data_IF_804458539354
#
_entry.id   IF_804458539354
#
_cell.length_a   1.000
_cell.length_b   1.000
_cell.length_c   1.000
_cell.angle_alpha   90.00
_cell.angle_beta   90.00
_cell.angle_gamma   90.00
#
_symmetry.space_group_name_H-M   'P 1'
#
loop_
_entity.id
_entity.type
_entity.pdbx_description
1 polymer ?
#
# COMPACT_ATOMS: atom_id res chain seq x y z
N UNK A 1 5.92 5.49 -7.53
CA UNK A 1 5.35 5.70 -5.64
C UNK A 1 4.78 4.17 -6.02
N UNK A 2 4.09 3.79 -6.04
CA UNK A 2 3.65 2.00 -5.95
C UNK A 2 5.08 1.46 -5.38
N UNK A 3 6.06 0.84 -5.55
CA UNK A 3 7.52 0.50 -5.52
C UNK A 3 7.86 1.17 -4.36
N UNK A 4 8.08 2.36 -3.92
CA UNK A 4 8.52 2.93 -2.73
C UNK A 4 7.37 2.90 -1.55
N UNK A 5 6.02 2.93 -1.75
CA UNK A 5 5.07 2.45 -0.65
C UNK A 5 5.30 1.04 -0.79
N UNK A 6 5.68 0.22 -1.22
CA UNK A 6 5.81 -1.28 -1.33
C UNK A 6 6.79 -1.66 -0.38
N UNK A 7 7.76 -0.73 -0.40
CA UNK A 7 9.30 -1.40 0.28
C UNK A 7 9.31 -0.39 2.20
N UNK A 8 7.69 0.36 2.41
CA UNK A 8 7.43 1.01 4.08
C UNK A 8 6.39 0.12 4.03
N UNK A 9 5.90 -0.80 3.58
CA UNK A 9 4.87 -1.52 3.07
C UNK A 9 5.45 -2.95 4.30
N UNK A 10 6.55 -3.38 3.02
CA UNK A 10 7.02 -4.48 3.98
C UNK A 10 7.93 -4.09 5.62
N UNK A 11 8.34 -3.22 5.26
CA UNK A 11 9.38 -3.08 6.61
C UNK A 11 8.18 -2.90 7.79
N UNK A 12 6.89 -1.81 7.89
CA UNK A 12 6.01 -1.86 8.67
C UNK A 12 4.99 -3.31 8.89
N UNK A 13 5.21 -4.53 7.90
CA UNK A 13 4.54 -5.46 7.86
C UNK A 13 3.08 -5.67 7.35
N UNK A 14 3.45 -6.69 6.17
CA UNK A 14 2.23 -6.58 5.39
C UNK A 14 0.92 -7.33 5.98
N UNK A 15 1.01 -8.00 6.77
CA UNK A 15 -0.16 -8.82 7.44
C UNK A 15 -0.93 -7.83 8.38
N UNK A 16 -0.31 -6.98 8.88
CA UNK A 16 -0.77 -5.54 9.70
C UNK A 16 -1.71 -4.79 8.96
N UNK A 17 -0.72 -4.70 7.46
CA UNK A 17 -1.09 -3.35 6.74
C UNK A 17 -2.61 -4.15 5.83
N UNK A 18 -2.72 -5.45 5.39
CA UNK A 18 -3.57 -6.40 5.39
C UNK A 18 -5.10 -5.93 6.25
N UNK A 19 -4.75 -5.94 7.35
CA UNK A 19 -5.96 -5.68 8.45
C UNK A 19 -6.10 -3.82 8.20
N UNK A 20 -5.68 -2.92 8.18
CA UNK A 20 -5.89 -2.09 8.50
C UNK A 20 -6.44 -1.19 7.26
N UNK A 21 -5.75 -2.13 5.94
CA UNK A 21 -6.34 -0.89 4.62
C UNK A 21 -8.17 -2.04 4.03
N UNK A 22 -8.04 -3.20 4.79
CA UNK A 22 -9.30 -4.45 4.13
C UNK A 22 -8.95 -4.80 3.17
N UNK A 23 -7.54 -4.61 2.59
CA UNK A 23 -7.21 -5.31 1.34
C UNK A 23 -6.72 -6.73 1.59
N UNK A 24 -6.67 -7.70 0.55
CA UNK A 24 -6.06 -9.18 0.52
C UNK A 24 -4.64 -8.75 0.20
N UNK A 25 -3.68 -9.67 0.97
CA UNK A 25 -2.01 -9.89 0.98
C UNK A 25 -1.45 -9.52 -0.42
N UNK A 26 -2.43 -10.60 -1.24
CA UNK A 26 -1.95 -10.32 -2.66
C UNK A 26 -2.11 -9.11 -3.40
N UNK A 27 -3.73 -8.60 -2.97
CA UNK A 27 -3.69 -7.59 -4.15
C UNK A 27 -2.42 -6.45 -3.77
N UNK A 28 -2.07 -6.69 -2.53
CA UNK A 28 -0.98 -5.39 -2.02
C UNK A 28 -0.02 -5.91 -2.15
N UNK A 29 0.53 -7.32 -2.62
CA UNK A 29 1.60 -7.24 -2.97
C UNK A 29 1.68 -6.52 -4.90
N UNK A 30 0.86 -6.87 -5.31
CA UNK A 30 0.39 -6.72 -6.86
C UNK A 30 -0.06 -5.04 -6.69
N UNK A 31 -0.52 -4.22 -6.42
CA UNK A 31 -0.53 -3.14 -5.96
C UNK A 31 1.04 -2.29 -5.75
N UNK A 32 1.52 -2.85 -4.87
CA UNK A 32 2.82 -2.30 -4.04
C UNK A 32 4.11 -2.77 -5.20
N UNK A 33 4.20 -3.69 -5.99
CA UNK A 33 5.09 -4.54 -6.51
C UNK A 33 5.74 -3.10 -7.70
N UNK A 34 4.89 -2.49 -7.74
CA UNK A 34 5.79 -1.04 -8.97
C UNK A 34 5.31 -1.78 -10.38
N UNK A 35 5.21 -3.15 -10.78
CA UNK A 35 4.42 -3.65 -11.78
C UNK A 35 3.13 -3.49 -12.51
N UNK A 36 2.84 -2.94 -11.66
CA UNK A 36 1.13 -2.83 -12.37
C UNK A 36 0.28 -1.08 -11.41
N UNK A 37 -0.28 -0.74 -12.33
CA UNK A 37 -0.94 0.53 -11.58
C UNK A 37 -2.03 0.39 -10.75
N UNK A 38 -1.81 0.78 -9.57
CA UNK A 38 -2.87 0.59 -8.44
C UNK A 38 -3.75 1.40 -8.64
N UNK A 39 -4.86 1.32 -8.37
CA UNK A 39 -6.05 2.64 -8.41
C UNK A 39 -5.97 3.53 -7.67
N UNK A 40 -6.28 4.40 -7.77
CA UNK A 40 -5.94 6.00 -6.69
C UNK A 40 -6.89 5.56 -5.25
N UNK A 41 -7.67 4.63 -5.55
CA UNK A 41 -8.53 4.44 -4.23
C UNK A 41 -7.40 3.46 -3.39
N UNK A 42 -6.83 2.96 -3.97
CA UNK A 42 -6.19 1.51 -3.21
C UNK A 42 -4.48 2.43 -2.73
N UNK A 43 -4.49 3.21 -3.15
CA UNK A 43 -2.93 3.84 -3.23
C UNK A 43 -3.54 5.20 -1.39
N UNK A 44 -4.84 6.00 -1.80
CA UNK A 44 -5.27 6.37 -0.59
C UNK A 44 -5.19 5.30 0.93
N UNK A 45 -5.67 4.14 0.33
CA UNK A 45 -6.05 3.11 1.51
C UNK A 45 -4.86 2.72 2.33
N UNK A 46 -3.22 2.30 1.43
CA UNK A 46 -2.19 2.36 2.13
C UNK A 46 -1.65 3.39 2.74
N UNK A 47 -1.64 4.52 1.63
CA UNK A 47 -1.32 5.81 2.49
C UNK A 47 -1.73 6.14 3.85
N UNK A 48 -3.40 6.04 4.24
CA UNK A 48 -3.49 6.09 5.38
C UNK A 48 -3.03 5.32 6.41
N UNK A 49 -3.57 4.00 5.93
CA UNK A 49 -3.15 3.10 6.77
C UNK A 49 -1.47 2.73 7.28
N UNK A 50 -0.76 3.41 6.07
CA UNK A 50 0.55 3.74 6.54
C UNK A 50 1.09 4.46 7.37
N UNK A 51 -0.45 5.63 7.86
CA UNK A 51 -0.09 6.78 8.26
C UNK A 51 0.70 8.25 7.57
N UNK A 52 1.12 8.37 6.63
CA UNK A 52 1.37 8.93 5.57
C UNK A 52 0.38 9.97 4.88
N UNK A 53 0.91 10.77 4.53
CA UNK A 53 -0.14 12.40 4.13
C UNK A 53 0.13 12.33 2.61
N UNK A 54 -0.72 12.62 1.61
CA UNK A 54 -0.37 13.18 0.33
C UNK A 54 0.11 14.42 0.37
N UNK A 55 1.15 15.15 -0.43
CA UNK A 55 1.18 16.53 -0.43
C UNK A 55 1.30 16.56 -2.17
N UNK A 56 1.15 17.91 -2.27
CA UNK A 56 0.81 18.71 -4.10
C UNK A 56 1.51 19.42 -3.89
#
# INVERSE_FOLDING_TARGET
>A
IAKALGNIAKAKGMAQLSRDTGLGRESLYKALSGDVNPSFDTVIKVVKALNLRLAI
#
